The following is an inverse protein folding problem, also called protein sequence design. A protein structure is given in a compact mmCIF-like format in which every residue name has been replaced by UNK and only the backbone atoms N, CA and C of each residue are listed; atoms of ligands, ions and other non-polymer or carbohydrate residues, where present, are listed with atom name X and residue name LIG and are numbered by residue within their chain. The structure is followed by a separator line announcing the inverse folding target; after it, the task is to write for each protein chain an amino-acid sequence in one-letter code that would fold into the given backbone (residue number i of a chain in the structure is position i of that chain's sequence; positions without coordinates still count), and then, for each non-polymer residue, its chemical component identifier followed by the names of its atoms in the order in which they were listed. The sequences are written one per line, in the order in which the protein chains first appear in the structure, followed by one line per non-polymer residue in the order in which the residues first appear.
data_IF_653157234841
#
_entry.id   IF_653157234841
#
_cell.length_a   1.000
_cell.length_b   1.000
_cell.length_c   1.000
_cell.angle_alpha   90.00
_cell.angle_beta   90.00
_cell.angle_gamma   90.00
#
_symmetry.space_group_name_H-M   'P 1'
#
loop_
_entity.id
_entity.type
_entity.pdbx_description
1 polymer ?
#
# COMPACT_ATOMS: atom_id res chain seq x y z
N UNK A 1 -34.98 -48.63 59.42
CA UNK A 1 -35.35 -47.00 59.49
C UNK A 1 -35.83 -46.53 58.80
N UNK A 2 -37.06 -46.27 58.04
CA UNK A 2 -36.91 -45.47 56.89
C UNK A 2 -36.96 -44.32 57.31
N UNK A 3 -36.11 -43.07 57.16
CA UNK A 3 -36.40 -41.84 57.63
C UNK A 3 -37.54 -40.68 56.61
N UNK A 4 -38.76 -40.76 56.70
CA UNK A 4 -40.06 -39.93 56.40
C UNK A 4 -39.20 -38.42 56.60
N UNK A 5 -39.36 -37.98 55.48
CA UNK A 5 -38.94 -36.51 55.12
C UNK A 5 -40.06 -36.08 54.86
N UNK A 6 -40.83 -34.85 55.72
CA UNK A 6 -42.14 -34.11 55.61
C UNK A 6 -41.54 -33.06 54.86
N UNK A 7 -41.70 -33.10 53.41
CA UNK A 7 -41.68 -31.90 52.69
C UNK A 7 -42.52 -30.56 52.93
N UNK A 8 -43.85 -31.31 52.90
CA UNK A 8 -44.93 -29.71 53.71
C UNK A 8 -44.20 -28.92 54.53
N UNK A 9 -43.25 -29.56 55.61
CA UNK A 9 -42.92 -28.31 56.63
C UNK A 9 -41.55 -27.42 55.61
N UNK A 10 -41.32 -27.90 54.40
CA UNK A 10 -40.06 -26.85 53.95
C UNK A 10 -40.68 -25.85 53.36
N UNK A 11 -40.97 -24.76 53.48
CA UNK A 11 -41.60 -23.79 53.17
C UNK A 11 -40.97 -22.72 52.93
N UNK A 12 -40.44 -22.27 51.87
CA UNK A 12 -40.26 -20.82 51.85
C UNK A 12 -41.58 -20.05 51.36
N UNK A 13 -41.56 -18.77 51.67
CA UNK A 13 -42.80 -17.89 51.72
C UNK A 13 -42.58 -16.91 50.71
N UNK A 14 -42.62 -16.94 49.32
CA UNK A 14 -42.21 -15.43 48.27
C UNK A 14 -43.32 -14.57 48.82
N UNK A 15 -43.03 -13.43 49.00
CA UNK A 15 -44.12 -12.30 49.64
C UNK A 15 -44.00 -11.13 48.48
N UNK A 16 -42.79 -10.75 47.51
CA UNK A 16 -42.64 -10.20 46.46
C UNK A 16 -41.82 -9.69 46.87
N UNK A 17 -41.78 -7.97 46.68
CA UNK A 17 -40.59 -6.87 46.36
C UNK A 17 -40.98 -6.71 48.23
N UNK A 18 -40.05 -6.53 49.61
CA UNK A 18 -39.90 -5.84 50.70
C UNK A 18 -40.93 -4.25 50.32
N UNK A 19 -41.70 -4.46 51.80
CA UNK A 19 -41.82 -3.26 52.56
C UNK A 19 -42.09 -2.82 53.69
N UNK A 20 -41.34 -2.04 54.29
CA UNK A 20 -40.90 -1.39 55.45
C UNK A 20 -42.37 -1.84 56.34
N UNK A 21 -43.69 -1.50 56.22
CA UNK A 21 -44.98 -1.10 56.59
C UNK A 21 -44.77 -2.76 57.06
N UNK A 22 -44.31 -4.07 56.12
CA UNK A 22 -45.27 -5.77 56.60
C UNK A 22 -44.19 -6.14 57.71
N UNK A 23 -44.97 -7.02 58.62
CA UNK A 23 -44.01 -7.90 59.01
C UNK A 23 -43.75 -8.74 58.54
N UNK A 24 -42.48 -9.38 58.79
CA UNK A 24 -41.84 -10.70 58.04
C UNK A 24 -41.51 -11.42 59.37
N UNK A 25 -41.83 -12.74 59.18
CA UNK A 25 -41.89 -13.99 60.02
C UNK A 25 -40.36 -14.97 59.22
N UNK A 26 -39.58 -15.74 59.82
CA UNK A 26 -38.79 -16.71 59.52
C UNK A 26 -39.33 -17.26 58.61
N UNK A 27 -38.56 -17.58 57.53
CA UNK A 27 -39.15 -17.94 56.39
C UNK A 27 -40.05 -17.51 54.81
N UNK A 28 -39.90 -16.56 55.51
CA UNK A 28 -40.72 -15.29 54.32
C UNK A 28 -39.62 -14.53 53.42
N UNK A 29 -39.93 -14.90 52.33
CA UNK A 29 -38.86 -14.03 51.09
C UNK A 29 -38.89 -13.11 50.34
N UNK A 30 -38.59 -12.20 50.15
CA UNK A 30 -38.52 -10.34 49.47
C UNK A 30 -37.89 -10.37 48.29
N UNK A 31 -37.68 -10.06 47.29
CA UNK A 31 -36.80 -9.13 46.70
C UNK A 31 -36.93 -8.03 46.65
N UNK A 32 -35.46 -7.39 47.61
CA UNK A 32 -35.11 -5.98 47.97
C UNK A 32 -34.18 -5.57 46.88
N UNK A 33 -33.96 -4.24 46.71
CA UNK A 33 -32.32 -3.13 46.36
C UNK A 33 -31.75 -2.63 47.07
N UNK A 34 -30.67 -3.06 47.69
CA UNK A 34 -29.99 -3.10 48.59
C UNK A 34 -29.09 -1.38 48.54
N UNK A 35 -28.92 -0.62 47.54
CA UNK A 35 -28.37 0.13 46.96
C UNK A 35 -27.62 -0.32 46.06
N UNK A 36 -27.00 -1.46 45.88
CA UNK A 36 -25.61 -2.50 44.76
C UNK A 36 -26.85 -3.28 44.18
N UNK A 37 -27.22 -4.61 44.45
CA UNK A 37 -28.37 -5.20 44.07
C UNK A 37 -29.22 -5.68 44.42
N UNK A 38 -30.30 -5.81 43.24
CA UNK A 38 -31.58 -6.67 43.45
C UNK A 38 -31.17 -7.95 44.20
N UNK A 39 -31.91 -8.22 44.83
CA UNK A 39 -31.24 -9.57 45.69
C UNK A 39 -32.52 -10.30 46.62
N UNK A 40 -32.78 -11.86 46.39
CA UNK A 40 -33.60 -12.58 47.20
C UNK A 40 -33.06 -12.31 48.43
N UNK A 41 -33.87 -11.98 49.11
CA UNK A 41 -33.31 -12.29 50.83
C UNK A 41 -34.53 -13.22 51.42
N UNK A 42 -34.12 -13.92 52.62
CA UNK A 42 -35.29 -14.78 53.46
C UNK A 42 -34.86 -14.23 54.80
N UNK A 43 -35.92 -13.92 55.55
CA UNK A 43 -36.56 -13.85 56.82
C UNK A 43 -35.44 -14.72 57.68
N UNK A 44 -35.07 -14.75 58.60
CA UNK A 44 -34.01 -15.47 59.57
C UNK A 44 -34.94 -15.44 60.96
N UNK A 45 -35.01 -14.21 61.03
CA UNK A 45 -36.22 -13.71 62.95
C UNK A 45 -37.23 -11.96 62.42
N UNK A 46 -37.90 -12.26 63.36
CA UNK A 46 -38.96 -11.52 62.73
C UNK A 46 -38.75 -9.92 62.99
N UNK A 47 -38.63 -9.41 61.98
CA UNK A 47 -38.48 -8.25 61.26
C UNK A 47 -39.57 -7.24 60.46
N UNK A 48 -39.89 -5.83 61.24
CA UNK A 48 -40.77 -4.81 60.97
C UNK A 48 -39.85 -3.68 60.79
N UNK A 49 -40.00 -2.97 59.65
CA UNK A 49 -39.19 -1.59 59.00
C UNK A 49 -37.53 -2.14 58.91
N UNK A 50 -36.72 -3.27 59.07
CA UNK A 50 -35.98 -3.00 58.70
C UNK A 50 -35.27 -3.53 57.21
N UNK A 51 -34.83 -3.00 56.57
CA UNK A 51 -34.82 -3.44 55.32
C UNK A 51 -33.59 -4.63 55.12
N UNK A 52 -33.62 -5.43 54.27
CA UNK A 52 -33.04 -6.56 53.78
C UNK A 52 -31.54 -6.68 53.93
N UNK A 53 -31.09 -5.76 53.34
CA UNK A 53 -29.61 -5.32 53.20
C UNK A 53 -28.93 -4.07 53.19
N UNK A 54 -28.09 -3.86 52.96
CA UNK A 54 -27.59 -2.32 52.62
C UNK A 54 -26.21 -2.38 52.18
N UNK A 55 -25.55 -2.06 50.87
CA UNK A 55 -24.96 -2.43 49.95
C UNK A 55 -23.97 -3.48 50.02
N UNK A 56 -24.58 -4.65 49.91
CA UNK A 56 -24.33 -6.04 49.60
C UNK A 56 -23.88 -6.82 50.77
N UNK A 57 -24.44 -6.37 52.36
CA UNK A 57 -24.34 -6.43 53.61
C UNK A 57 -25.87 -6.53 53.99
N UNK A 58 -26.49 -7.94 54.48
CA UNK A 58 -27.48 -8.32 55.32
C UNK A 58 -28.11 -7.97 56.47
N UNK A 59 -29.06 -7.31 56.47
CA UNK A 59 -29.40 -7.02 58.03
C UNK A 59 -29.62 -8.49 58.52
N UNK A 60 -29.09 -8.08 60.28
CA UNK A 60 -29.11 -8.71 60.88
C UNK A 60 -30.38 -10.13 61.11
N UNK A 61 -31.66 -9.39 60.83
CA UNK A 61 -33.19 -10.67 60.49
C UNK A 61 -33.12 -10.66 59.12
N UNK A 62 -31.86 -10.99 58.41
CA UNK A 62 -32.00 -11.71 57.32
C UNK A 62 -31.17 -12.29 56.71
N UNK A 63 -31.13 -12.95 55.42
CA UNK A 63 -29.98 -13.78 54.67
C UNK A 63 -30.55 -13.58 53.25
N UNK A 64 -29.40 -14.14 52.45
CA UNK A 64 -29.35 -14.27 50.76
C UNK A 64 -30.64 -15.37 50.45
N UNK A 65 -31.03 -15.62 50.06
CA UNK A 65 -31.47 -16.75 49.52
C UNK A 65 -31.36 -16.65 48.13
N UNK A 66 -31.10 -15.76 47.25
CA UNK A 66 -30.13 -15.81 46.08
C UNK A 66 -29.60 -14.40 45.62
N UNK A 67 -28.86 -14.36 45.75
CA UNK A 67 -27.87 -13.01 45.03
C UNK A 67 -28.34 -12.77 43.81
N UNK A 68 -28.14 -11.03 43.63
CA UNK A 68 -28.34 -10.80 41.95
C UNK A 68 -26.93 -10.42 41.33
N UNK A 69 -26.54 -10.08 40.57
CA UNK A 69 -25.29 -10.04 40.16
C UNK A 69 -25.31 -8.50 39.78
N UNK A 70 -24.62 -7.41 39.84
CA UNK A 70 -24.37 -6.45 39.37
C UNK A 70 -24.77 -6.46 37.98
N UNK A 71 -25.18 -5.92 37.20
CA UNK A 71 -25.04 -5.54 35.67
C UNK A 71 -23.69 -5.06 35.61
N UNK A 72 -23.03 -5.75 34.80
CA UNK A 72 -21.16 -5.16 34.68
C UNK A 72 -21.44 -3.73 33.93
N UNK A 73 -21.82 -2.49 34.27
CA UNK A 73 -21.99 -2.02 33.70
C UNK A 73 -20.56 -0.87 32.91
N UNK A 74 -20.11 -1.69 32.14
CA UNK A 74 -19.13 -1.17 31.36
C UNK A 74 -19.15 0.12 30.61
N UNK A 75 -18.47 0.96 31.18
CA UNK A 75 -18.25 2.09 30.34
C UNK A 75 -18.97 3.52 31.30
N UNK A 76 -18.85 4.97 31.36
CA UNK A 76 -19.85 6.02 31.47
C UNK A 76 -19.88 7.20 30.76
N UNK A 77 -20.28 6.44 29.68
CA UNK A 77 -20.73 7.18 28.16
C UNK A 77 -21.09 6.48 27.37
N UNK A 78 -22.14 6.61 26.47
CA UNK A 78 -22.31 5.81 24.92
C UNK A 78 -21.13 6.01 23.83
N UNK A 79 -21.24 4.77 23.21
CA UNK A 79 -20.04 4.83 22.19
C UNK A 79 -18.41 3.89 22.69
N UNK A 80 -18.26 4.22 24.21
CA UNK A 80 -16.86 3.22 24.41
C UNK A 80 -16.75 1.98 24.40
N UNK A 81 -15.60 1.55 23.80
CA UNK A 81 -15.53 0.40 23.79
C UNK A 81 -14.86 -0.04 25.30
N UNK A 82 -15.82 -1.05 25.24
CA UNK A 82 -15.42 -2.24 26.98
C UNK A 82 -14.62 -3.06 26.42
N UNK A 83 -13.37 -2.80 27.58
CA UNK A 83 -12.42 -3.64 28.08
C UNK A 83 -12.49 -4.67 29.45
N UNK A 84 -12.23 -5.40 29.69
CA UNK A 84 -11.58 -6.24 31.07
C UNK A 84 -10.67 -5.24 31.26
N UNK A 85 -11.26 -4.71 32.82
CA UNK A 85 -10.14 -3.80 33.90
C UNK A 85 -10.01 -4.26 35.04
N UNK A 86 -9.03 -5.47 35.81
CA UNK A 86 -9.17 -6.25 36.82
C UNK A 86 -10.27 -7.17 36.44
N UNK A 87 -11.22 -6.75 37.94
CA UNK A 87 -12.05 -8.12 37.90
C UNK A 87 -13.75 -7.83 37.48
N UNK A 88 -13.71 -6.79 36.52
CA UNK A 88 -14.42 -5.86 35.90
C UNK A 88 -14.48 -5.53 34.58
N UNK A 89 -15.83 -4.91 33.67
CA UNK A 89 -15.41 -4.01 32.27
C UNK A 89 -14.96 -2.88 33.14
N UNK A 90 -14.50 -2.22 31.73
CA UNK A 90 -13.98 -0.62 32.05
C UNK A 90 -14.23 0.10 30.72
N UNK A 91 -14.51 0.85 30.29
CA UNK A 91 -14.43 1.76 29.33
C UNK A 91 -13.03 2.99 29.41
N UNK A 92 -12.39 3.35 28.08
CA UNK A 92 -11.76 3.81 27.91
C UNK A 92 -12.40 5.30 26.89
N UNK A 93 -12.32 6.40 27.14
CA UNK A 93 -13.18 7.51 26.74
C UNK A 93 -12.39 8.43 25.21
N UNK A 94 -11.21 8.00 25.30
CA UNK A 94 -10.37 8.31 24.10
C UNK A 94 -10.95 6.86 22.98
N UNK A 95 -11.00 5.98 23.04
CA UNK A 95 -11.21 4.67 22.46
C UNK A 95 -13.11 4.22 22.49
N UNK A 96 -13.31 4.67 21.16
CA UNK A 96 -14.42 4.80 21.11
C UNK A 96 -15.17 4.44 19.71
N UNK A 97 -16.75 4.13 19.46
CA UNK A 97 -16.71 3.64 18.12
C UNK A 97 -18.19 5.07 17.93
N UNK A 98 -18.60 5.34 17.53
CA UNK A 98 -19.87 6.97 17.22
C UNK A 98 -20.20 5.96 15.78
N UNK A 99 -21.85 5.37 16.53
CA UNK A 99 -22.20 4.64 15.06
C UNK A 99 -23.16 4.91 14.46
N UNK A 100 -23.53 6.53 14.52
CA UNK A 100 -23.98 8.20 14.01
C UNK A 100 -23.13 7.86 12.32
N UNK A 101 -21.49 7.94 13.13
CA UNK A 101 -20.81 8.14 11.55
C UNK A 101 -19.89 7.15 11.60
N UNK A 102 -20.24 5.61 11.97
CA UNK A 102 -19.37 4.51 12.07
C UNK A 102 -17.84 5.06 12.01
N UNK A 103 -17.49 5.65 12.70
CA UNK A 103 -16.12 5.86 12.92
C UNK A 103 -15.37 5.17 14.26
N UNK A 104 -14.40 4.72 14.04
CA UNK A 104 -13.71 4.29 15.22
C UNK A 104 -12.62 5.51 15.82
N UNK A 105 -12.31 6.03 17.08
CA UNK A 105 -11.45 6.61 17.22
C UNK A 105 -10.36 5.77 18.36
N UNK A 106 -9.19 5.23 17.79
CA UNK A 106 -8.58 4.63 19.09
C UNK A 106 -6.85 6.04 18.86
N UNK A 107 -7.15 6.10 20.11
CA UNK A 107 -5.33 6.98 20.26
C UNK A 107 -4.22 5.95 20.52
N UNK A 108 -3.22 6.72 19.66
CA UNK A 108 -1.73 6.00 19.90
C UNK A 108 -1.94 4.32 19.11
N UNK A 109 -3.17 3.93 18.25
CA UNK A 109 -2.94 2.60 17.68
C UNK A 109 -1.61 1.97 17.40
N UNK A 110 -1.05 1.28 17.52
CA UNK A 110 -0.25 0.36 16.80
C UNK A 110 -0.82 -1.24 16.89
N UNK A 111 -0.30 -1.64 15.16
CA UNK A 111 -0.94 -2.99 14.77
C UNK A 111 0.58 -3.74 13.99
N UNK A 112 0.52 -4.53 14.80
CA UNK A 112 1.86 -5.58 14.61
C UNK A 112 1.49 -6.74 13.65
N UNK A 113 0.17 -7.12 12.94
CA UNK A 113 -0.45 -7.36 12.07
C UNK A 113 -0.60 -6.80 10.71
N UNK A 114 -0.62 -7.56 10.04
CA UNK A 114 -1.11 -6.71 8.69
C UNK A 114 -2.49 -5.47 8.66
N UNK A 115 -2.94 -4.89 8.24
CA UNK A 115 -4.25 -3.74 7.74
C UNK A 115 -4.70 -3.81 6.58
N UNK A 116 -5.91 -4.43 6.38
CA UNK A 116 -6.62 -4.00 5.16
C UNK A 116 -7.39 -3.23 5.67
N UNK A 117 -7.07 -2.61 4.00
CA UNK A 117 -8.55 -1.37 4.11
C UNK A 117 -9.42 -1.08 2.83
N UNK A 118 -10.61 -1.55 3.09
CA UNK A 118 -11.57 -1.79 2.16
C UNK A 118 -12.34 -0.48 2.31
N UNK A 119 -12.26 0.05 0.67
CA UNK A 119 -12.33 1.54 0.53
C UNK A 119 -12.63 1.84 -0.61
N UNK A 120 -12.71 3.05 -0.74
CA UNK A 120 -12.24 4.20 -2.71
C UNK A 120 -10.88 5.03 -1.75
N UNK A 121 -11.16 5.45 -0.55
CA UNK A 121 -9.63 6.20 -0.52
C UNK A 121 -9.30 5.71 1.03
N UNK A 122 -7.74 6.33 0.96
CA UNK A 122 -6.94 6.13 2.50
C UNK A 122 -6.54 7.34 2.68
N UNK A 123 -7.02 8.04 3.57
CA UNK A 123 -6.07 9.83 3.94
C UNK A 123 -5.91 9.51 4.87
N UNK A 124 -4.13 10.06 5.00
CA UNK A 124 -3.11 9.50 5.74
C UNK A 124 -2.64 11.08 6.26
N UNK A 125 -3.33 11.87 7.81
CA UNK A 125 -2.76 13.35 7.80
C UNK A 125 -1.52 13.29 8.91
N UNK A 126 -0.14 13.00 8.45
CA UNK A 126 1.23 12.86 8.87
C UNK A 126 1.88 13.43 8.24
N UNK A 127 3.25 14.10 9.60
CA UNK A 127 4.20 15.15 8.82
C UNK A 127 5.40 13.81 8.47
N UNK A 128 5.36 13.19 8.43
CA UNK A 128 6.42 12.34 7.59
C UNK A 128 5.49 11.18 7.59
N UNK A 129 5.81 10.43 6.11
CA UNK A 129 5.20 8.40 6.14
C UNK A 129 6.73 7.78 5.23
N UNK A 130 7.16 6.41 6.37
CA UNK A 130 8.10 5.71 6.02
C UNK A 130 7.51 4.58 5.75
N UNK A 131 7.75 3.79 4.67
CA UNK A 131 7.61 2.64 4.21
C UNK A 131 8.96 1.98 3.91
N UNK A 132 8.83 0.87 4.66
CA UNK A 132 10.15 -0.23 4.52
C UNK A 132 10.27 -0.82 3.04
N UNK A 133 8.78 -0.96 3.21
CA UNK A 133 9.21 -1.85 2.09
C UNK A 133 9.66 -2.02 0.87
N UNK A 134 10.59 -3.08 0.16
CA UNK A 134 10.85 -3.22 -0.95
C UNK A 134 10.14 -2.75 -2.46
N UNK A 135 9.20 -3.00 -2.53
CA UNK A 135 8.34 -2.35 -3.67
C UNK A 135 7.13 -1.88 -2.99
N UNK A 136 6.87 -0.98 -3.95
CA UNK A 136 4.95 -0.48 -3.89
C UNK A 136 4.63 -0.95 -5.23
N UNK A 137 3.32 -1.05 -4.92
CA UNK A 137 2.16 -1.81 -5.83
C UNK A 137 1.15 -0.65 -5.90
N UNK A 138 1.27 0.33 -7.14
CA UNK A 138 0.47 1.18 -7.43
C UNK A 138 -0.61 0.63 -8.56
N UNK A 139 -1.90 0.76 -8.50
CA UNK A 139 -3.09 0.59 -9.46
C UNK A 139 -3.39 -0.83 -9.53
N UNK A 140 -3.11 -1.65 -8.20
CA UNK A 140 -3.11 -3.37 -8.13
C UNK A 140 -4.85 -3.70 -8.14
N UNK A 141 -4.80 -4.37 -9.08
CA UNK A 141 -6.67 -5.26 -9.02
C UNK A 141 -7.17 -4.98 -10.23
N UNK A 142 -6.10 -4.33 -11.35
CA UNK A 142 -6.70 -4.06 -12.74
C UNK A 142 -7.25 -5.53 -13.30
N UNK A 143 -8.24 -5.43 -14.39
CA UNK A 143 -8.76 -7.02 -14.85
C UNK A 143 -8.35 -6.80 -16.66
N UNK A 144 -8.29 -5.53 -16.69
CA UNK A 144 -8.07 -5.14 -17.96
C UNK A 144 -6.90 -5.14 -18.54
N UNK A 145 -6.30 -5.11 -19.53
CA UNK A 145 -4.72 -4.76 -20.26
C UNK A 145 -4.17 -3.30 -20.18
N UNK A 146 -3.47 -3.16 -19.31
CA UNK A 146 -2.54 -1.79 -19.43
C UNK A 146 -3.93 -1.22 -18.04
N UNK A 147 -3.20 0.37 -17.94
CA UNK A 147 -4.46 1.17 -16.87
C UNK A 147 -4.97 1.75 -17.18
N UNK A 148 -6.64 1.09 -16.86
CA UNK A 148 -8.25 1.33 -17.53
C UNK A 148 -8.54 2.38 -16.75
N UNK A 149 -7.84 3.36 -15.97
CA UNK A 149 -8.24 4.35 -15.66
C UNK A 149 -8.07 5.55 -16.67
N UNK A 150 -9.50 6.67 -16.58
CA UNK A 150 -9.38 7.09 -17.33
C UNK A 150 -8.75 8.34 -17.97
N UNK A 151 -7.70 8.45 -17.43
CA UNK A 151 -6.15 9.16 -17.83
C UNK A 151 -5.47 8.41 -18.18
N UNK A 152 -5.83 6.96 -18.29
CA UNK A 152 -4.44 5.85 -18.59
C UNK A 152 -2.85 6.43 -17.67
N UNK A 153 -3.30 6.27 -16.67
CA UNK A 153 -1.86 6.81 -16.32
C UNK A 153 -1.81 6.31 -14.66
N UNK A 154 -1.12 5.65 -14.09
CA UNK A 154 -0.91 5.54 -12.72
C UNK A 154 0.40 5.80 -12.27
N UNK A 155 0.88 6.54 -10.61
CA UNK A 155 1.88 6.76 -10.29
C UNK A 155 1.51 7.70 -8.87
N UNK A 156 2.44 8.98 -8.65
CA UNK A 156 2.53 9.95 -7.66
C UNK A 156 2.13 11.65 -7.87
N UNK A 157 1.24 11.98 -7.33
CA UNK A 157 0.68 13.16 -7.57
C UNK A 157 1.26 14.31 -6.58
N UNK A 158 1.41 15.11 -6.42
CA UNK A 158 1.82 16.36 -5.73
C UNK A 158 0.65 17.65 -6.07
N UNK A 159 0.34 17.75 -4.95
CA UNK A 159 -0.41 18.90 -4.66
C UNK A 159 0.17 19.94 -4.47
N UNK A 160 -0.06 21.05 -5.50
CA UNK A 160 0.43 22.31 -5.33
C UNK A 160 -0.93 23.42 -4.97
N UNK A 161 -1.77 22.98 -4.57
CA UNK A 161 -2.63 23.98 -4.39
C UNK A 161 -3.44 24.99 -5.16
N UNK A 162 -3.22 26.08 -5.67
CA UNK A 162 -3.48 27.06 -6.62
C UNK A 162 -3.04 26.81 -8.36
N UNK A 163 -1.69 26.05 -7.71
CA UNK A 163 -0.32 25.74 -9.00
C UNK A 163 -0.88 24.33 -9.74
N UNK A 164 -0.49 24.13 -11.11
CA UNK A 164 -0.80 22.63 -11.97
C UNK A 164 0.32 21.86 -10.65
N UNK A 165 -0.87 20.57 -10.51
CA UNK A 165 -0.27 19.82 -9.68
C UNK A 165 1.16 18.82 -10.38
N UNK A 166 2.22 18.60 -9.73
CA UNK A 166 3.12 17.63 -10.27
C UNK A 166 2.80 16.63 -10.25
N UNK A 167 3.58 15.53 -11.09
CA UNK A 167 3.34 13.81 -11.29
C UNK A 167 4.53 13.32 -11.78
N UNK A 168 4.61 12.53 -11.02
CA UNK A 168 5.47 11.55 -11.37
C UNK A 168 4.37 9.84 -12.00
N UNK A 169 4.55 9.44 -13.24
CA UNK A 169 3.53 8.86 -13.97
C UNK A 169 4.00 7.42 -14.68
N UNK A 170 3.63 6.27 -14.89
CA UNK A 170 3.34 5.51 -15.92
C UNK A 170 2.16 6.23 -17.05
N UNK A 171 2.56 6.70 -18.37
CA UNK A 171 1.28 6.70 -19.32
C UNK A 171 1.28 5.63 -20.49
N UNK A 172 0.45 5.07 -20.04
CA UNK A 172 0.08 3.64 -21.16
C UNK A 172 0.00 4.03 -22.71
N UNK A 173 -0.57 5.82 -23.06
CA UNK A 173 -0.80 5.76 -23.87
C UNK A 173 1.21 5.92 -24.95
N UNK A 174 1.77 6.61 -24.12
CA UNK A 174 3.31 6.61 -24.76
C UNK A 174 4.13 5.73 -24.13
N UNK A 175 3.82 4.60 -23.75
CA UNK A 175 4.54 3.45 -23.03
C UNK A 175 5.75 3.55 -22.07
N UNK A 176 5.83 4.91 -21.35
CA UNK A 176 7.23 5.61 -20.17
C UNK A 176 6.52 6.16 -19.52
N UNK A 177 7.48 6.41 -18.18
CA UNK A 177 7.63 6.95 -17.64
C UNK A 177 7.93 8.60 -17.53
N UNK A 178 6.55 9.60 -17.17
CA UNK A 178 7.01 11.02 -17.28
C UNK A 178 6.51 11.98 -16.26
N UNK A 179 7.19 12.64 -16.21
CA UNK A 179 6.90 13.90 -15.08
C UNK A 179 6.20 14.85 -16.17
N UNK A 180 5.30 15.04 -15.39
CA UNK A 180 4.15 16.01 -15.86
C UNK A 180 4.19 17.29 -14.77
N UNK A 181 3.83 18.57 -15.17
CA UNK A 181 2.93 19.62 -14.09
C UNK A 181 1.87 20.29 -15.12
N UNK A 182 0.73 19.97 -14.42
CA UNK A 182 -0.76 19.50 -15.01
C UNK A 182 -0.52 18.53 -15.69
N UNK A 183 -1.32 18.87 -17.05
CA UNK A 183 -0.85 18.06 -18.22
C UNK A 183 -0.07 18.14 -19.24
N UNK A 184 0.99 18.95 -18.91
CA UNK A 184 2.23 19.37 -19.94
C UNK A 184 3.61 18.47 -19.25
N UNK A 185 4.59 17.73 -19.99
CA UNK A 185 5.63 17.57 -19.40
C UNK A 185 6.39 18.47 -19.00
N UNK A 186 7.12 18.18 -17.58
CA UNK A 186 7.92 19.21 -16.51
C UNK A 186 9.51 18.41 -17.14
N UNK A 187 10.23 19.43 -16.68
CA UNK A 187 11.88 19.39 -17.00
C UNK A 187 12.23 18.00 -15.59
N UNK A 188 12.66 17.52 -15.99
CA UNK A 188 13.64 16.76 -14.78
C UNK A 188 15.25 16.98 -15.14
N UNK A 189 15.99 18.03 -14.20
CA UNK A 189 16.99 17.99 -13.53
C UNK A 189 17.78 16.83 -12.64
N UNK A 190 18.50 16.59 -13.84
CA UNK A 190 19.84 15.37 -13.77
C UNK A 190 21.15 16.35 -13.78
N UNK A 191 22.42 16.56 -12.74
CA UNK A 191 23.04 17.28 -12.70
C UNK A 191 23.89 16.05 -13.64
N UNK A 192 23.90 14.47 -13.80
CA UNK A 192 24.81 13.83 -14.33
C UNK A 192 24.20 12.64 -14.23
N UNK A 193 24.04 12.10 -15.51
CA UNK A 193 23.89 10.42 -15.56
C UNK A 193 24.71 9.54 -16.53
N UNK A 194 24.47 8.43 -16.54
CA UNK A 194 25.70 6.88 -16.89
C UNK A 194 24.46 6.71 -17.68
N UNK A 195 25.36 6.21 -18.81
CA UNK A 195 24.01 5.46 -19.80
C UNK A 195 24.67 4.25 -20.28
N UNK A 196 24.07 2.92 -19.84
CA UNK A 196 24.66 1.89 -20.00
C UNK A 196 25.62 1.37 -21.61
N UNK A 197 25.99 0.63 -21.64
CA UNK A 197 27.24 0.29 -22.55
C UNK A 197 26.96 -1.20 -23.04
N UNK A 198 26.84 -1.49 -23.94
CA UNK A 198 26.53 -2.93 -24.29
C UNK A 198 27.00 -3.11 -26.11
N UNK A 199 28.10 -4.39 -24.87
CA UNK A 199 29.42 -4.73 -26.21
C UNK A 199 28.44 -5.92 -27.29
N UNK A 200 28.60 -5.66 -28.27
CA UNK A 200 28.03 -6.69 -29.70
C UNK A 200 29.08 -7.11 -30.36
N UNK A 201 28.38 -8.56 -31.14
CA UNK A 201 29.38 -9.18 -32.07
C UNK A 201 28.42 -9.24 -32.99
N UNK A 202 30.05 -9.42 -34.07
CA UNK A 202 29.51 -8.99 -35.71
C UNK A 202 29.04 -10.92 -36.05
N UNK A 203 27.84 -11.32 -37.16
CA UNK A 203 28.27 -12.52 -37.40
C UNK A 203 27.57 -12.46 -38.56
N UNK A 204 28.23 -13.38 -39.62
CA UNK A 204 28.24 -13.21 -40.79
C UNK A 204 27.97 -12.05 -41.43
N UNK A 205 29.00 -10.87 -41.21
CA UNK A 205 28.67 -9.35 -41.97
C UNK A 205 27.52 -8.74 -41.13
N UNK A 206 26.55 -9.33 -40.19
CA UNK A 206 25.70 -8.28 -40.00
C UNK A 206 26.15 -8.29 -38.44
N UNK A 207 25.85 -6.76 -38.29
CA UNK A 207 25.71 -5.86 -36.72
C UNK A 207 24.65 -5.85 -36.16
N UNK A 208 23.98 -7.10 -34.97
CA UNK A 208 22.37 -6.50 -34.62
C UNK A 208 22.62 -5.90 -33.28
N UNK A 209 21.49 -5.12 -33.45
CA UNK A 209 21.70 -3.51 -31.81
C UNK A 209 19.68 -3.96 -31.74
N UNK A 210 19.85 -3.92 -30.78
CA UNK A 210 18.41 -4.03 -29.81
C UNK A 210 18.74 -2.41 -28.69
N UNK A 211 18.60 -1.41 -29.17
CA UNK A 211 18.40 -0.28 -28.17
C UNK A 211 17.38 0.29 -27.35
N UNK A 212 16.48 -1.25 -26.67
CA UNK A 212 16.35 -1.39 -24.99
C UNK A 212 17.36 -1.93 -24.52
N UNK A 213 18.27 -2.32 -24.82
CA UNK A 213 19.75 -3.35 -23.98
C UNK A 213 20.69 -1.98 -23.61
N UNK A 214 21.19 -0.80 -24.75
CA UNK A 214 21.77 0.33 -24.13
C UNK A 214 21.70 1.95 -24.88
N UNK A 215 22.22 2.42 -24.49
CA UNK A 215 22.02 3.97 -25.07
C UNK A 215 23.47 4.27 -26.30
N UNK A 216 24.60 3.72 -25.70
CA UNK A 216 25.51 3.33 -26.46
C UNK A 216 25.83 1.51 -26.48
N UNK A 217 25.97 1.46 -27.95
CA UNK A 217 26.88 0.24 -28.82
C UNK A 217 28.49 0.31 -28.88
N UNK A 218 28.83 -0.83 -28.23
CA UNK A 218 30.14 -1.08 -29.08
C UNK A 218 30.59 -2.10 -29.46
N UNK A 219 31.16 -2.15 -30.82
CA UNK A 219 31.75 -3.42 -31.44
C UNK A 219 33.23 -3.52 -31.57
N UNK A 220 33.82 -4.76 -31.61
CA UNK A 220 35.33 -5.03 -32.16
C UNK A 220 34.98 -5.08 -33.23
N UNK A 221 35.68 -5.00 -34.96
CA UNK A 221 35.67 -5.36 -35.90
C UNK A 221 36.27 -6.86 -36.09
N UNK A 222 35.65 -7.82 -35.98
CA UNK A 222 36.73 -8.86 -36.54
C UNK A 222 36.23 -9.23 -37.50
N UNK A 223 35.32 -8.78 -38.41
CA UNK A 223 35.25 -8.80 -39.51
C UNK A 223 34.58 -7.84 -40.30
N UNK A 224 33.89 -7.76 -41.43
CA UNK A 224 33.68 -7.00 -42.45
C UNK A 224 32.09 -6.49 -41.81
N UNK A 225 31.38 -5.35 -41.58
CA UNK A 225 30.43 -5.36 -41.81
C UNK A 225 29.08 -4.79 -42.85
N UNK A 226 28.55 -5.77 -43.38
CA UNK A 226 27.76 -5.79 -44.68
C UNK A 226 26.47 -4.99 -44.37
N UNK A 227 26.12 -5.08 -42.98
CA UNK A 227 24.62 -4.08 -42.61
C UNK A 227 24.53 -4.25 -41.21
N UNK A 228 23.46 -3.25 -41.07
CA UNK A 228 22.68 -3.43 -39.06
C UNK A 228 21.48 -3.53 -39.25
N UNK A 229 20.99 -4.97 -38.59
CA UNK A 229 19.94 -5.29 -37.81
C UNK A 229 19.52 -4.94 -36.29
N UNK A 230 18.95 -3.58 -37.03
CA UNK A 230 18.14 -2.93 -35.26
C UNK A 230 16.81 -3.25 -34.74
N UNK A 231 16.61 -2.96 -33.74
CA UNK A 231 15.40 -3.40 -32.58
C UNK A 231 14.96 -2.42 -31.90
N UNK A 232 13.76 -2.17 -31.55
CA UNK A 232 13.63 -1.61 -29.63
C UNK A 232 13.79 -0.13 -30.08
N UNK A 233 13.17 0.54 -31.60
CA UNK A 233 12.88 1.66 -31.98
C UNK A 233 11.60 1.83 -30.78
N UNK A 234 11.48 3.29 -30.21
CA UNK A 234 10.21 4.06 -29.65
C UNK A 234 9.13 4.67 -30.95
N UNK A 235 8.43 3.53 -30.77
CA UNK A 235 6.95 4.10 -31.99
C UNK A 235 6.58 5.38 -31.27
N UNK A 236 6.74 6.29 -32.44
CA UNK A 236 6.30 7.69 -32.38
C UNK A 236 7.22 8.46 -31.85
N UNK A 237 8.37 8.37 -30.98
CA UNK A 237 9.06 9.17 -30.61
C UNK A 237 10.34 9.05 -31.13
N UNK A 238 11.39 9.91 -30.42
CA UNK A 238 13.02 9.91 -30.95
C UNK A 238 13.54 8.62 -30.02
N UNK A 239 14.57 7.93 -31.19
CA UNK A 239 15.31 7.10 -30.08
C UNK A 239 16.62 7.56 -30.66
N UNK A 240 17.72 7.92 -30.10
CA UNK A 240 19.14 8.13 -30.20
C UNK A 240 20.24 7.01 -29.50
N UNK A 241 21.27 6.55 -30.26
CA UNK A 241 22.27 5.96 -29.93
C UNK A 241 23.49 6.41 -30.51
N UNK A 242 24.70 5.92 -29.56
CA UNK A 242 26.11 5.99 -29.66
C UNK A 242 26.49 4.60 -30.42
N UNK A 243 27.19 4.37 -31.41
CA UNK A 243 27.59 3.54 -32.00
C UNK A 243 29.38 3.47 -31.95
N UNK A 244 30.18 2.72 -30.71
CA UNK A 244 31.46 2.80 -31.14
C UNK A 244 31.98 1.68 -31.91
N UNK A 245 32.62 1.92 -32.89
CA UNK A 245 33.45 1.02 -33.69
C UNK A 245 34.83 0.66 -33.74
N UNK A 246 35.48 -0.28 -32.92
CA UNK A 246 37.11 -0.68 -32.75
C UNK A 246 37.87 -1.06 -33.91
N UNK A 247 38.64 -0.96 -34.84
CA UNK A 247 39.29 -2.38 -35.58
C UNK A 247 40.21 -2.99 -34.27
N UNK A 248 40.21 -4.36 -34.86
CA UNK A 248 40.78 -5.54 -34.50
C UNK A 248 42.08 -4.92 -34.51
N UNK A 249 43.18 -5.86 -34.05
CA UNK A 249 44.53 -5.92 -33.93
C UNK A 249 45.14 -5.65 -35.35
N UNK A 250 44.50 -6.29 -36.42
CA UNK A 250 44.68 -6.53 -38.16
C UNK A 250 44.31 -5.19 -38.51
N UNK A 251 43.51 -4.76 -38.03
CA UNK A 251 42.85 -3.72 -38.99
C UNK A 251 42.32 -3.83 -40.18
N UNK A 252 41.72 -3.18 -41.30
CA UNK A 252 42.05 -3.28 -42.70
C UNK A 252 39.94 -3.57 -42.69
N UNK A 253 39.37 -3.40 -41.72
CA UNK A 253 38.00 -4.51 -41.63
C UNK A 253 36.97 -2.97 -42.40
N UNK A 254 35.97 -3.46 -43.03
CA UNK A 254 35.61 -2.54 -43.94
C UNK A 254 33.35 -2.53 -43.31
N UNK A 255 33.07 -1.32 -43.41
CA UNK A 255 31.98 -0.93 -42.74
C UNK A 255 30.95 -0.36 -43.74
N UNK A 256 30.09 -1.32 -43.88
CA UNK A 256 28.52 -0.76 -44.79
C UNK A 256 27.66 0.06 -44.10
N UNK A 257 28.21 1.50 -43.54
CA UNK A 257 27.59 2.57 -43.05
C UNK A 257 26.12 2.92 -44.01
N UNK A 258 25.50 2.06 -44.99
CA UNK A 258 24.83 2.46 -45.65
C UNK A 258 23.24 1.46 -45.08
N UNK A 259 23.23 0.43 -45.24
CA UNK A 259 22.60 -0.33 -45.01
C UNK A 259 22.14 -0.58 -43.67
N UNK A 260 21.23 0.00 -42.82
CA UNK A 260 20.61 0.03 -41.97
C UNK A 260 19.42 -1.19 -42.28
N UNK A 261 18.91 -2.42 -42.37
CA UNK A 261 17.80 -3.11 -42.49
C UNK A 261 16.54 -2.97 -42.59
N UNK A 262 15.39 -2.21 -43.66
CA UNK A 262 14.93 -1.83 -43.45
C UNK A 262 14.21 -0.54 -43.18
N UNK A 263 15.51 0.67 -43.08
CA UNK A 263 15.76 2.24 -42.51
C UNK A 263 16.69 2.73 -43.60
N UNK A 264 15.94 3.76 -43.81
CA UNK A 264 16.79 4.89 -44.72
C UNK A 264 17.77 5.89 -43.76
N UNK A 265 18.86 5.70 -44.07
CA UNK A 265 20.11 7.05 -43.43
C UNK A 265 20.62 7.40 -44.12
N UNK A 266 20.33 8.55 -43.66
CA UNK A 266 20.87 10.02 -43.89
C UNK A 266 21.96 10.37 -43.65
N UNK A 267 22.88 10.77 -44.43
CA UNK A 267 24.27 11.59 -43.91
C UNK A 267 24.20 12.89 -44.14
N UNK A 268 25.39 13.63 -43.57
CA UNK A 268 25.36 15.27 -44.02
C UNK A 268 25.65 15.31 -45.69
N UNK A 269 25.20 15.96 -46.66
CA UNK A 269 25.07 16.10 -47.59
C UNK A 269 25.22 14.69 -48.79
N UNK A 270 24.61 13.37 -48.22
CA UNK A 270 24.24 12.27 -48.78
C UNK A 270 26.05 11.57 -48.97
N UNK A 271 26.72 12.62 -48.39
CA UNK A 271 27.94 11.43 -48.10
C UNK A 271 28.33 10.82 -46.70
N UNK A 272 28.58 9.19 -47.25
CA UNK A 272 28.49 8.37 -46.02
C UNK A 272 30.47 8.25 -45.79
N UNK A 273 30.01 8.80 -44.71
CA UNK A 273 31.66 8.57 -44.05
C UNK A 273 32.52 7.15 -44.19
N UNK A 274 33.64 7.26 -44.59
CA UNK A 274 34.50 6.22 -44.56
C UNK A 274 35.08 5.94 -42.75
N UNK A 275 34.66 4.67 -42.77
CA UNK A 275 35.19 4.12 -41.47
C UNK A 275 36.72 3.36 -41.63
N UNK A 276 37.28 3.95 -40.75
CA UNK A 276 38.78 3.81 -40.25
C UNK A 276 39.46 2.19 -40.19
N UNK A 277 40.65 2.09 -41.26
CA UNK A 277 41.11 0.93 -41.34
C UNK A 277 42.38 0.69 -40.48
N UNK A 278 43.18 1.50 -39.56
CA UNK A 278 44.08 1.65 -39.07
C UNK A 278 43.73 0.68 -37.71
N UNK A 279 45.14 -0.13 -37.79
CA UNK A 279 44.59 -1.74 -36.53
C UNK A 279 44.58 -0.39 -35.18
N UNK A 280 43.66 -1.18 -34.26
CA UNK A 280 42.71 -0.51 -33.09
C UNK A 280 42.40 0.78 -33.32
N UNK A 281 42.47 1.11 -34.79
CA UNK A 281 41.47 2.49 -34.48
C UNK A 281 40.09 2.88 -34.26
N UNK A 282 39.52 3.17 -33.53
CA UNK A 282 38.38 3.84 -32.83
C UNK A 282 37.61 5.11 -33.64
N UNK A 283 36.21 4.67 -34.09
CA UNK A 283 35.41 5.84 -34.74
C UNK A 283 33.63 5.44 -33.70
N UNK A 284 33.49 6.61 -33.58
CA UNK A 284 32.53 7.03 -33.37
C UNK A 284 30.97 7.63 -33.74
N UNK A 285 30.03 7.06 -34.04
CA UNK A 285 29.07 7.56 -34.72
C UNK A 285 27.58 7.99 -33.77
N UNK A 286 27.23 8.63 -34.30
CA UNK A 286 25.55 9.31 -33.35
C UNK A 286 24.29 8.66 -34.06
N UNK A 287 23.55 7.99 -34.02
CA UNK A 287 22.42 7.94 -35.00
C UNK A 287 21.35 8.46 -34.15
N UNK A 288 20.28 9.32 -34.89
CA UNK A 288 18.77 9.63 -34.57
C UNK A 288 17.84 9.38 -35.71
N UNK A 289 16.95 8.87 -34.70
CA UNK A 289 15.22 8.75 -35.34
C UNK A 289 14.31 9.32 -34.76
N UNK A 290 13.62 10.27 -35.84
CA UNK A 290 12.51 11.21 -34.79
C UNK A 290 11.10 10.70 -34.55
N UNK A 291 11.10 9.41 -35.35
CA UNK A 291 9.67 9.40 -35.52
C UNK A 291 9.90 7.22 -35.44
N UNK A 292 10.21 7.11 -34.54
CA UNK A 292 10.11 5.49 -34.21
C UNK A 292 10.98 4.86 -35.45
N UNK A 293 11.84 5.12 -36.10
CA UNK A 293 12.99 3.88 -36.31
C UNK A 293 13.05 4.37 -38.31
N UNK A 294 11.76 4.93 -39.07
CA UNK A 294 11.85 4.93 -40.36
C UNK A 294 13.36 5.15 -40.63
N UNK A 295 13.91 6.79 -40.32
CA UNK A 295 14.62 7.51 -41.07
C UNK A 295 15.50 7.54 -39.99
N UNK A 296 16.94 7.33 -39.74
CA UNK A 296 18.52 7.79 -39.46
C UNK A 296 19.01 8.65 -39.90
N UNK A 297 18.77 9.95 -38.85
CA UNK A 297 20.68 10.70 -39.13
C UNK A 297 21.38 10.22 -38.94
N UNK A 298 22.83 9.99 -39.27
CA UNK A 298 23.63 9.50 -38.43
C UNK A 298 25.06 10.94 -38.75
N UNK A 299 25.78 11.14 -37.61
CA UNK A 299 26.72 11.89 -37.39
C UNK A 299 28.46 11.08 -36.94
N UNK A 300 28.81 11.34 -37.82
CA UNK A 300 30.08 11.04 -37.00
C UNK A 300 30.82 12.12 -35.84
N UNK A 301 30.65 11.66 -34.93
CA UNK A 301 31.05 11.98 -33.65
C UNK A 301 33.09 12.09 -33.13
N UNK A 302 33.67 10.81 -34.04
CA UNK A 302 35.02 11.38 -33.77
C UNK A 302 35.54 10.19 -34.45
N UNK A 303 36.75 9.93 -35.54
CA UNK A 303 37.44 8.92 -35.91
C UNK A 303 38.66 9.03 -36.18
N UNK A 304 39.35 7.61 -36.11
CA UNK A 304 40.78 7.65 -35.97
C UNK A 304 41.70 8.10 -34.58
N UNK A 305 40.62 7.65 -33.48
CA UNK A 305 41.28 7.62 -32.32
C UNK A 305 42.11 6.79 -31.89
#
# INVERSE_FOLDING_TARGET
MALTIDVGKIKIKWLGTYASGTAYEPDDAVSFYDGATTSAYICVANSTGNDPGNNNTPHASWNYLARGTESASGGSADGQIQYKTGTGFGGETGFSYDAATDTLTAPNATITGDLTVQGTQTTVSTTNTSIADNTIVLNSGESGAGIQHADQSAGIEIDRGSEPNGFMVFDETEDYFTFKRGSNPARLHVPSYSERVQSNTISSGTLTLNLNDASIHTATLSENITGFQLSGEQTGASTSFVLVLSQDATGGRTVDLTNFVGRTLKWAGGVVPTVSTNPNATDIFIFTTFTGGTIYYGFVSGQEF
#
